data_IF_890518860858
#
_entry.id   IF_890518860858
#
_cell.length_a   1.000
_cell.length_b   1.000
_cell.length_c   1.000
_cell.angle_alpha   90.00
_cell.angle_beta   90.00
_cell.angle_gamma   90.00
#
_symmetry.space_group_name_H-M   'P 1'
#
loop_
_entity.id
_entity.type
_entity.pdbx_description
1 polymer ?
#
# COMPACT_ATOMS: atom_id res chain seq x y z
N UNK A 1 9.64 13.46 11.41
CA UNK A 1 9.29 12.35 10.38
C UNK A 1 9.82 11.00 9.81
N UNK A 2 10.75 10.83 10.50
CA UNK A 2 11.57 8.98 9.90
C UNK A 2 10.23 8.20 10.84
N UNK A 3 10.38 8.75 12.13
CA UNK A 3 9.96 7.74 13.41
C UNK A 3 7.83 7.54 12.67
N UNK A 4 7.49 8.14 12.48
CA UNK A 4 6.19 8.39 12.00
C UNK A 4 5.96 7.35 11.10
N UNK A 5 6.71 7.50 9.70
CA UNK A 5 7.18 6.71 8.66
C UNK A 5 6.94 4.98 9.11
N UNK A 6 7.68 5.05 9.90
CA UNK A 6 8.40 3.64 10.06
C UNK A 6 6.84 2.79 11.20
N UNK A 7 5.90 3.88 12.15
CA UNK A 7 5.08 3.04 12.56
C UNK A 7 3.75 3.36 11.61
N UNK A 8 3.62 3.76 10.42
CA UNK A 8 2.99 3.32 8.99
C UNK A 8 3.35 2.35 8.63
N UNK A 9 4.58 2.01 8.26
CA UNK A 9 5.14 0.91 7.62
C UNK A 9 4.67 -0.51 8.78
N UNK A 10 5.08 -0.30 9.79
CA UNK A 10 4.61 -1.32 10.83
C UNK A 10 2.98 -1.58 10.46
N UNK A 11 2.20 -0.67 10.62
CA UNK A 11 1.28 -0.88 10.64
C UNK A 11 0.35 -1.37 9.21
N UNK A 12 0.83 -0.90 8.02
CA UNK A 12 0.95 -1.73 6.92
C UNK A 12 1.34 -2.70 6.62
N UNK A 13 2.54 -3.18 7.24
CA UNK A 13 2.89 -4.75 7.16
C UNK A 13 2.28 -5.65 8.26
N UNK A 14 1.49 -4.98 9.41
CA UNK A 14 0.40 -5.66 10.29
C UNK A 14 -1.10 -6.15 9.30
N UNK A 15 -1.77 -5.35 8.78
CA UNK A 15 -2.39 -5.24 7.96
C UNK A 15 -2.08 -6.60 6.76
N UNK A 16 -1.09 -6.39 6.28
CA UNK A 16 -0.98 -7.52 4.75
C UNK A 16 -0.91 -8.74 5.64
N UNK A 17 -0.37 -9.00 6.72
CA UNK A 17 -0.23 -10.21 7.55
C UNK A 17 -1.52 -10.77 7.77
N UNK A 18 -2.50 -9.90 8.01
CA UNK A 18 -4.24 -10.25 8.53
C UNK A 18 -4.35 -10.95 6.99
N UNK A 19 -4.25 -10.11 5.72
CA UNK A 19 -5.14 -10.24 4.66
C UNK A 19 -4.22 -11.55 3.94
N UNK A 20 -2.54 -11.76 3.92
CA UNK A 20 -2.44 -12.88 4.00
C UNK A 20 -3.19 -14.22 4.11
N UNK A 21 -3.35 -13.94 5.62
CA UNK A 21 -3.93 -15.31 6.45
C UNK A 21 -5.44 -15.28 6.10
N UNK A 22 -6.26 -14.52 5.63
CA UNK A 22 -7.08 -14.44 5.37
C UNK A 22 -7.18 -15.46 3.67
N UNK A 23 -6.30 -15.07 2.98
CA UNK A 23 -6.59 -15.82 1.82
C UNK A 23 -6.79 -14.05 0.60
N UNK A 24 -6.74 -13.29 1.23
CA UNK A 24 -7.31 -12.00 0.16
C UNK A 24 -6.00 -11.22 -0.57
N UNK A 25 -4.65 -11.66 -0.11
CA UNK A 25 -3.34 -11.25 -0.84
C UNK A 25 -3.00 -12.55 -1.37
N UNK A 26 -2.01 -12.34 -2.69
CA UNK A 26 -1.28 -13.79 -3.04
C UNK A 26 -0.48 -14.40 -1.72
N UNK A 27 -0.58 -15.67 -1.15
CA UNK A 27 0.93 -16.12 -0.42
C UNK A 27 2.21 -15.95 -0.73
N UNK A 28 2.38 -15.72 -2.22
CA UNK A 28 3.71 -15.40 -2.49
C UNK A 28 4.46 -13.90 -2.47
N UNK A 29 3.61 -13.07 -1.86
CA UNK A 29 3.89 -11.67 -1.99
C UNK A 29 4.87 -11.52 -0.70
N UNK A 30 5.77 -11.29 -1.31
CA UNK A 30 7.35 -10.29 -0.20
C UNK A 30 6.25 -9.28 0.98
N UNK A 31 5.70 -9.74 2.15
CA UNK A 31 5.00 -9.08 2.93
C UNK A 31 6.17 -7.52 3.38
N UNK A 32 6.89 -7.90 3.84
CA UNK A 32 7.64 -6.52 4.70
C UNK A 32 8.21 -5.68 3.00
N UNK A 33 8.36 -5.86 1.84
CA UNK A 33 8.10 -5.25 0.51
C UNK A 33 7.58 -4.59 0.33
N UNK A 34 6.13 -5.09 0.43
CA UNK A 34 4.72 -5.15 -0.20
C UNK A 34 4.48 -3.78 1.15
N UNK A 35 5.22 -4.08 1.91
CA UNK A 35 4.63 -2.36 3.40
C UNK A 35 5.49 -1.45 2.88
N UNK A 36 6.60 -1.54 2.61
CA UNK A 36 7.08 -0.27 2.17
C UNK A 36 7.10 0.17 0.93
N UNK A 37 6.61 -0.71 -0.11
CA UNK A 37 5.76 -0.01 -1.10
C UNK A 37 5.10 0.78 -0.88
N UNK A 38 4.01 0.45 0.15
CA UNK A 38 2.82 1.11 0.62
C UNK A 38 2.96 2.17 1.28
N UNK A 39 4.13 1.94 1.84
CA UNK A 39 4.99 3.77 2.67
C UNK A 39 4.95 4.16 1.21
N UNK A 40 5.99 3.88 0.05
CA UNK A 40 6.51 5.21 -1.02
C UNK A 40 5.17 5.72 -1.52
N UNK A 41 4.13 4.75 -1.82
CA UNK A 41 3.10 5.22 -2.25
C UNK A 41 2.04 6.34 -1.49
N UNK A 42 2.26 6.43 -0.32
CA UNK A 42 1.87 7.47 1.11
C UNK A 42 2.38 8.55 0.61
N UNK A 43 3.53 8.67 0.86
CA UNK A 43 4.78 9.75 0.54
C UNK A 43 4.52 10.36 -1.17
N UNK A 44 4.38 9.35 -1.43
CA UNK A 44 3.90 10.19 -3.33
C UNK A 44 3.08 10.62 -3.32
N UNK A 45 1.70 10.01 -2.87
CA UNK A 45 0.52 10.86 -2.98
C UNK A 45 0.48 12.38 -1.78
N UNK A 46 1.37 12.18 -0.87
CA UNK A 46 1.57 13.72 -0.12
C UNK A 46 1.61 14.56 -1.09
N UNK A 47 2.62 14.38 -1.88
CA UNK A 47 3.60 15.20 -2.74
C UNK A 47 2.70 15.61 -3.72
N UNK A 48 1.43 14.71 -4.25
CA UNK A 48 1.16 14.88 -5.38
C UNK A 48 -0.31 15.50 -5.38
N UNK A 49 -0.84 15.38 -4.28
CA UNK A 49 -1.75 16.76 -3.99
C UNK A 49 -1.48 17.65 -3.54
N UNK A 50 -0.39 18.23 -3.47
CA UNK A 50 -0.07 19.60 -3.78
C UNK A 50 0.42 20.01 -4.85
N UNK A 51 0.50 19.52 -5.96
CA UNK A 51 0.32 19.69 -7.55
C UNK A 51 -0.80 19.13 -7.99
N UNK A 52 -1.52 18.55 -7.96
CA UNK A 52 -3.05 18.09 -8.38
C UNK A 52 -4.07 17.43 -7.32
N UNK A 53 -5.17 17.73 -6.66
CA UNK A 53 -5.48 18.07 -5.67
C UNK A 53 -6.75 17.17 -6.11
N UNK A 54 -7.06 16.65 -7.34
CA UNK A 54 -8.31 15.96 -7.83
C UNK A 54 -8.39 14.72 -7.63
N UNK A 55 -9.49 14.28 -6.54
CA UNK A 55 -9.36 13.17 -5.95
C UNK A 55 -9.47 11.85 -6.75
N UNK A 56 -10.20 11.80 -7.89
CA UNK A 56 -10.51 10.44 -8.84
C UNK A 56 -8.88 10.39 -9.63
N UNK A 57 -7.84 10.87 -10.03
CA UNK A 57 -6.56 10.61 -9.95
C UNK A 57 -5.93 9.85 -8.44
N UNK A 58 -5.53 10.85 -7.41
CA UNK A 58 -5.63 9.57 -6.52
C UNK A 58 -6.04 8.66 -5.76
N UNK A 59 -7.56 8.37 -6.33
CA UNK A 59 -7.69 7.06 -6.02
C UNK A 59 -7.20 6.56 -6.89
N UNK A 60 -7.43 6.56 -8.32
CA UNK A 60 -6.53 5.60 -9.42
C UNK A 60 -5.24 4.66 -9.20
N UNK A 61 -4.72 5.30 -8.40
CA UNK A 61 -3.01 5.68 -8.23
C UNK A 61 -3.02 4.25 -7.01
N UNK A 62 -4.05 4.63 -6.11
CA UNK A 62 -4.26 3.37 -4.77
C UNK A 62 -4.89 2.03 -5.22
N UNK A 63 -5.69 2.38 -6.45
CA UNK A 63 -6.53 0.88 -6.80
C UNK A 63 -5.28 0.29 -7.53
N UNK A 64 -4.54 1.10 -8.68
CA UNK A 64 -3.86 0.17 -8.97
C UNK A 64 -2.50 -0.48 -8.02
N UNK A 65 -2.26 0.38 -7.01
CA UNK A 65 -1.57 -0.18 -6.03
C UNK A 65 -1.85 -1.20 -5.25
N UNK A 66 -3.10 -1.54 -4.84
CA UNK A 66 -3.89 -2.68 -4.50
C UNK A 66 -4.13 -3.53 -5.32
N UNK A 67 -4.41 -3.71 -6.71
CA UNK A 67 -4.51 -4.57 -7.52
C UNK A 67 -3.31 -5.31 -7.48
N UNK A 68 -1.89 -4.99 -7.62
CA UNK A 68 -0.62 -5.36 -7.63
C UNK A 68 -0.73 -6.75 -6.34
N UNK A 69 -1.49 -6.32 -5.71
CA UNK A 69 -1.49 -7.01 -4.00
C UNK A 69 -2.32 -8.06 -4.28
N UNK A 70 -3.53 -7.88 -4.96
CA UNK A 70 -4.61 -9.03 -5.23
C UNK A 70 -4.14 -10.38 -5.44
N UNK A 71 -4.74 -11.28 -4.52
CA UNK A 71 -4.89 -12.68 -5.56
C UNK A 71 -5.58 -12.63 -6.67
N UNK A 72 -4.96 -13.22 -7.99
CA UNK A 72 -5.64 -13.83 -8.93
C UNK A 72 -5.82 -14.92 -8.13
N UNK A 73 -7.70 -15.27 -8.02
CA UNK A 73 -8.00 -16.17 -8.20
C UNK A 73 -8.14 -17.41 -9.56
N UNK A 74 -7.17 -18.10 -9.57
CA UNK A 74 -7.22 -19.43 -10.39
C UNK A 74 -8.47 -19.96 -10.29
#
# INVERSE_FOLDING_TARGET
MRGILSVVEDGFLQGLRVAARQGEISPALDLPAAAAMLTMLLEGLQVIVKADSDPRRLVSAVDTALLSLASVRG
#
